data_IF_950008660035
#
_entry.id   IF_950008660035
#
_cell.length_a   1.000
_cell.length_b   1.000
_cell.length_c   1.000
_cell.angle_alpha   90.00
_cell.angle_beta   90.00
_cell.angle_gamma   90.00
#
_symmetry.space_group_name_H-M   'P 1'
#
loop_
_entity.id
_entity.type
_entity.pdbx_description
1 polymer ?
#
# COMPACT_ATOMS: atom_id res chain seq x y z
N UNK A 1 -14.18 -3.41 -21.11
CA UNK A 1 -13.63 -3.24 -20.90
C UNK A 1 -13.62 -3.18 -19.93
N UNK A 2 -13.41 -3.05 -19.57
CA UNK A 2 -12.85 -3.05 -19.01
C UNK A 2 -12.78 -2.83 -18.09
N UNK A 3 -12.91 -3.28 -17.69
CA UNK A 3 -12.81 -3.26 -17.23
C UNK A 3 -12.34 -3.60 -16.36
N UNK A 4 -12.62 -3.54 -16.34
CA UNK A 4 -12.57 -3.80 -15.44
C UNK A 4 -11.48 -4.10 -15.27
N UNK A 5 -12.67 -4.26 -14.81
CA UNK A 5 -11.13 -4.72 -14.91
C UNK A 5 -10.05 -4.19 -14.23
N UNK A 6 -10.70 -3.68 -12.94
CA UNK A 6 -10.04 -3.23 -11.69
C UNK A 6 -10.64 -4.37 -10.89
N UNK A 7 -9.31 -5.55 -10.36
CA UNK A 7 -9.39 -6.11 -9.72
C UNK A 7 -10.22 -5.31 -8.06
N UNK A 8 -10.67 -6.19 -7.61
CA UNK A 8 -10.90 -5.42 -5.85
C UNK A 8 -9.94 -5.51 -4.85
N UNK A 9 -9.83 -4.54 -4.34
CA UNK A 9 -8.70 -4.25 -3.24
C UNK A 9 -8.34 -5.80 -2.41
N UNK A 10 -7.55 -6.68 -2.05
CA UNK A 10 -7.60 -7.34 -1.31
C UNK A 10 -7.04 -7.17 0.34
N UNK A 11 -8.10 -7.13 1.25
CA UNK A 11 -7.94 -6.13 2.22
C UNK A 11 -7.20 -6.07 3.54
N UNK A 12 -7.46 -8.18 2.90
CA UNK A 12 -7.02 -8.95 3.81
C UNK A 12 -5.07 -9.00 3.81
N UNK A 13 -4.87 -9.01 2.14
CA UNK A 13 -2.99 -8.80 2.28
C UNK A 13 -2.88 -7.34 2.59
N UNK A 14 -3.79 -6.19 2.23
CA UNK A 14 -2.93 -4.87 2.88
C UNK A 14 -2.99 -5.03 4.41
N UNK A 15 -4.18 -5.64 5.04
CA UNK A 15 -3.60 -5.17 6.08
C UNK A 15 -2.93 -6.14 7.25
N UNK A 16 -2.51 -7.11 6.95
CA UNK A 16 -1.40 -8.19 6.85
C UNK A 16 -0.08 -7.37 7.25
N UNK A 17 0.27 -6.60 5.71
CA UNK A 17 1.43 -5.78 5.58
C UNK A 17 1.33 -4.77 6.44
N UNK A 18 0.13 -3.96 6.99
CA UNK A 18 0.59 -2.82 7.93
C UNK A 18 0.25 -2.81 9.05
N UNK A 19 0.09 -4.42 9.36
CA UNK A 19 0.29 -4.99 11.09
C UNK A 19 1.39 -5.42 11.22
N UNK A 20 2.49 -6.12 10.35
CA UNK A 20 3.87 -6.43 10.53
C UNK A 20 4.62 -4.99 10.41
N UNK A 21 4.59 -4.07 9.26
CA UNK A 21 4.88 -3.17 9.40
C UNK A 21 4.13 -1.90 9.16
N UNK A 22 4.16 -1.07 10.64
CA UNK A 22 3.00 -0.26 10.70
C UNK A 22 3.20 1.22 9.87
N UNK A 23 4.35 1.79 9.56
CA UNK A 23 4.81 2.55 8.89
C UNK A 23 4.93 2.53 7.82
N UNK A 24 4.36 0.94 6.92
CA UNK A 24 3.93 1.55 5.56
C UNK A 24 2.94 1.79 5.61
N UNK A 25 1.68 1.82 6.77
CA UNK A 25 0.00 2.83 6.07
C UNK A 25 0.47 3.76 6.35
N UNK A 26 1.59 4.43 7.17
CA UNK A 26 1.73 5.54 7.30
C UNK A 26 2.61 6.70 5.25
N UNK A 27 3.41 5.50 5.01
CA UNK A 27 4.11 6.56 4.10
C UNK A 27 3.34 6.00 2.64
N UNK A 28 2.14 5.05 2.38
CA UNK A 28 2.26 4.27 1.19
C UNK A 28 1.25 5.17 0.64
N UNK A 29 0.37 5.75 1.43
CA UNK A 29 -0.35 7.14 0.41
C UNK A 29 0.05 7.73 -0.19
N UNK A 30 1.21 8.67 0.39
CA UNK A 30 1.71 9.42 0.09
C UNK A 30 2.09 10.54 -1.02
N UNK A 31 1.68 9.39 -1.86
CA UNK A 31 2.19 9.55 -3.41
C UNK A 31 3.10 8.77 -3.89
N UNK A 32 3.55 8.75 -5.09
CA UNK A 32 4.82 7.67 -5.38
C UNK A 32 6.29 7.58 -4.75
N UNK A 33 6.12 6.76 -4.13
CA UNK A 33 7.41 5.73 -3.20
C UNK A 33 8.39 4.70 -4.07
N UNK A 34 9.43 5.36 -3.88
CA UNK A 34 10.09 4.35 -3.93
C UNK A 34 10.67 3.39 -3.42
N UNK A 35 10.96 1.64 -3.90
CA UNK A 35 11.80 0.96 -3.22
C UNK A 35 12.75 0.92 -2.16
N UNK A 36 13.50 2.31 -2.71
CA UNK A 36 14.73 2.89 -2.39
C UNK A 36 14.22 3.06 -0.80
N UNK A 37 13.50 4.07 -0.45
CA UNK A 37 12.66 5.00 0.67
C UNK A 37 12.11 4.00 1.37
N UNK A 38 11.44 3.03 0.59
CA UNK A 38 10.41 2.13 1.41
C UNK A 38 10.87 0.96 2.54
N UNK A 39 12.34 0.45 1.57
CA UNK A 39 13.45 -0.06 1.99
C UNK A 39 14.13 0.37 3.47
N UNK A 40 14.65 1.75 3.24
CA UNK A 40 14.93 2.45 4.37
C UNK A 40 14.17 2.54 5.87
N UNK A 41 13.07 2.86 5.53
CA UNK A 41 11.79 3.55 6.11
C UNK A 41 11.68 1.95 7.31
N UNK A 42 11.36 0.89 6.68
CA UNK A 42 11.14 -0.40 6.97
C UNK A 42 12.43 -0.88 7.51
N UNK A 43 13.62 -0.38 7.21
CA UNK A 43 14.95 -1.47 7.62
C UNK A 43 14.98 -2.80 7.46
N UNK A 44 14.43 -3.34 6.06
CA UNK A 44 14.43 -4.53 5.39
C UNK A 44 15.43 -4.59 4.19
N UNK A 45 15.79 -5.92 4.02
CA UNK A 45 16.38 -5.83 2.74
C UNK A 45 15.67 -5.79 1.37
N UNK A 46 16.23 -5.53 0.18
CA UNK A 46 15.52 -5.19 -0.78
C UNK A 46 14.74 -6.15 -1.66
N UNK A 47 15.05 -7.75 -1.61
CA UNK A 47 14.20 -8.63 -2.30
C UNK A 47 13.20 -8.84 -1.25
N UNK A 48 13.13 -8.89 0.09
CA UNK A 48 11.67 -8.85 1.07
C UNK A 48 11.26 -7.82 0.53
N UNK A 49 11.50 -6.45 0.29
CA UNK A 49 11.11 -5.36 0.10
C UNK A 49 10.08 -5.58 -1.34
N UNK A 50 10.81 -6.14 -2.21
CA UNK A 50 10.09 -6.26 -3.64
C UNK A 50 8.87 -7.31 -3.91
N UNK A 51 9.20 -8.26 -2.72
CA UNK A 51 8.12 -9.16 -2.48
C UNK A 51 6.71 -8.66 -1.74
N UNK A 52 6.98 -7.96 -1.13
CA UNK A 52 5.75 -6.75 -0.42
C UNK A 52 5.32 -5.87 -1.31
N UNK A 53 5.83 -5.00 -2.19
CA UNK A 53 5.11 -4.72 -3.16
C UNK A 53 5.04 -5.72 -4.03
N UNK A 54 5.20 -6.79 -4.44
CA UNK A 54 4.57 -7.97 -5.46
C UNK A 54 3.34 -8.32 -5.34
N UNK A 55 3.46 -8.53 -3.90
CA UNK A 55 2.20 -8.77 -3.30
C UNK A 55 0.61 -7.72 -3.15
N UNK A 56 1.35 -6.52 -3.01
CA UNK A 56 0.85 -5.90 -2.64
C UNK A 56 -0.02 -5.24 -4.74
N UNK A 57 0.63 -4.91 -5.38
CA UNK A 57 0.33 -5.09 -6.59
C UNK A 57 -0.66 -6.07 -7.04
N UNK A 58 -0.34 -7.54 -6.45
CA UNK A 58 -1.40 -8.36 -7.13
C UNK A 58 -2.80 -7.99 -5.83
N UNK A 59 -2.49 -7.27 -5.07
CA UNK A 59 -3.85 -7.05 -4.01
C UNK A 59 -4.59 -6.16 -4.89
N UNK A 60 -4.48 -5.30 -5.45
CA UNK A 60 -4.58 -3.98 -6.40
C UNK A 60 -4.47 -2.81 -5.36
N UNK A 61 -3.52 -2.67 -4.10
CA UNK A 61 -3.16 -2.12 -3.66
C UNK A 61 -2.34 -1.01 -4.15
N UNK A 62 -1.36 -1.09 -4.97
CA UNK A 62 -0.64 -0.32 -5.40
C UNK A 62 -0.05 -0.62 -6.75
N UNK A 63 0.73 0.09 -7.68
CA UNK A 63 0.94 0.00 -8.67
C UNK A 63 1.80 0.46 -9.38
N UNK A 64 2.65 0.17 -10.16
CA UNK A 64 4.14 0.45 -10.99
C UNK A 64 4.01 2.15 -11.30
N UNK A 65 5.21 2.81 -10.98
CA UNK A 65 5.08 4.29 -11.25
C UNK A 65 6.58 4.83 -11.72
N UNK A 66 6.58 4.84 -12.70
CA UNK A 66 8.18 4.85 -13.28
C UNK A 66 9.01 4.17 -13.13
N UNK A 67 10.38 3.94 -13.05
CA UNK A 67 10.97 2.75 -13.24
C UNK A 67 11.42 1.84 -11.72
N UNK A 68 10.98 3.15 -10.80
CA UNK A 68 11.58 2.31 -9.67
C UNK A 68 10.88 2.66 -8.56
N UNK A 69 9.34 3.18 -9.10
CA UNK A 69 8.79 3.13 -8.24
C UNK A 69 7.10 2.91 -8.17
N UNK A 70 6.33 3.07 -6.72
CA UNK A 70 5.01 2.44 -6.65
C UNK A 70 4.00 3.73 -6.26
N UNK A 71 2.65 3.29 -6.69
CA UNK A 71 1.90 4.76 -6.29
C UNK A 71 0.72 4.06 -5.82
N UNK A 72 0.21 4.15 -4.66
CA UNK A 72 -1.31 3.57 -4.19
C UNK A 72 -2.52 3.98 -4.76
N UNK A 73 -3.09 2.60 -5.20
CA UNK A 73 -4.07 3.01 -6.57
C UNK A 73 -5.61 3.36 -5.68
N UNK A 74 -6.61 3.83 -6.73
CA UNK A 74 -7.46 4.35 -5.86
C UNK A 74 -8.53 4.10 -4.89
N UNK A 75 -8.23 2.61 -4.99
CA UNK A 75 -9.27 1.38 -3.87
C UNK A 75 -8.47 1.60 -2.56
N UNK A 76 -7.26 1.76 -2.64
CA UNK A 76 -6.41 1.51 -1.37
C UNK A 76 -6.71 2.75 -1.41
N UNK A 77 -6.41 4.01 -1.66
CA UNK A 77 -6.40 5.22 -1.09
C UNK A 77 -7.61 5.87 -0.58
N UNK A 78 -9.14 5.18 -1.21
CA UNK A 78 -9.98 5.33 -0.38
C UNK A 78 -10.19 4.36 1.02
N UNK A 79 -9.38 3.30 0.73
CA UNK A 79 -9.47 2.18 2.28
C UNK A 79 -8.68 2.67 3.26
N UNK A 80 -7.44 3.67 3.15
CA UNK A 80 -6.81 4.12 4.17
C UNK A 80 -7.20 5.59 4.57
N UNK A 81 -8.18 6.44 3.35
CA UNK A 81 -9.50 7.45 3.84
C UNK A 81 -10.42 6.98 5.32
N UNK A 82 -11.03 5.86 4.79
CA UNK A 82 -11.71 4.99 5.71
C UNK A 82 -10.98 4.79 7.33
N UNK A 83 -10.18 3.86 6.60
CA UNK A 83 -9.34 3.80 8.64
C UNK A 83 -9.15 5.03 9.04
N UNK A 84 -9.01 5.87 8.40
CA UNK A 84 -8.81 7.40 9.22
C UNK A 84 -9.96 7.59 9.91
N UNK A 85 -11.16 7.88 9.04
CA UNK A 85 -12.23 8.13 9.23
C UNK A 85 -12.50 7.37 10.67
N UNK A 86 -12.50 5.65 10.99
CA UNK A 86 -12.53 5.34 11.45
C UNK A 86 -11.74 5.42 13.08
N UNK A 87 -10.84 5.20 13.04
CA UNK A 87 -9.69 5.80 13.93
C UNK A 87 -9.94 7.01 14.57
N UNK A 88 -10.80 8.71 13.78
CA UNK A 88 -11.00 9.26 14.63
C UNK A 88 -12.18 9.84 15.38
N UNK A 89 -13.14 8.50 14.76
CA UNK A 89 -14.30 8.09 15.34
C UNK A 89 -14.28 7.28 16.66
N UNK A 90 -13.44 6.80 16.57
CA UNK A 90 -12.92 5.84 17.83
C UNK A 90 -12.35 6.80 19.51
N UNK A 91 -11.75 8.11 19.02
CA UNK A 91 -11.30 8.93 19.93
C UNK A 91 -12.03 9.85 20.24
N UNK A 92 -13.10 9.56 19.90
CA UNK A 92 -14.05 10.85 20.29
C UNK A 92 -14.28 10.62 22.18
#
# INVERSE_FOLDING_TARGET
MDDKVLAPLDKSVVLKWFEKYPKLETFIGAGTISLKMSREILDIDRYFMYDIFCELVQAGAVTASGSNGFRATKPLQEFLRERRAEARSTNV
#
